data_IF_536442212414
#
_entry.id   IF_536442212414
#
_cell.length_a   1.000
_cell.length_b   1.000
_cell.length_c   1.000
_cell.angle_alpha   90.00
_cell.angle_beta   90.00
_cell.angle_gamma   90.00
#
_symmetry.space_group_name_H-M   'P 1'
#
loop_
_entity.id
_entity.type
_entity.pdbx_description
1 polymer ?
#
# COMPACT_ATOMS: atom_id res chain seq x y z
N UNK A 1 2.24 -7.44 1.76
CA UNK A 1 1.69 -6.17 1.65
C UNK A 1 0.39 -6.11 2.21
N UNK A 2 -0.48 -5.05 1.92
CA UNK A 2 -1.76 -4.58 1.89
C UNK A 2 -2.19 -3.55 0.98
N UNK A 3 -3.39 -4.17 -0.19
CA UNK A 3 -3.99 -3.04 -0.77
C UNK A 3 -5.67 -3.04 -0.52
N UNK A 4 -5.78 -1.75 -0.74
CA UNK A 4 -7.31 -1.51 -0.47
C UNK A 4 -7.92 -1.15 -1.46
N UNK A 5 -8.94 -1.52 -1.96
CA UNK A 5 -9.91 -1.13 -3.23
C UNK A 5 -11.20 -0.51 -2.29
N UNK A 6 -11.37 0.90 -2.71
CA UNK A 6 -12.62 1.52 -2.71
C UNK A 6 -13.71 1.38 -3.54
N UNK A 7 -14.75 1.56 -2.84
CA UNK A 7 -16.04 0.81 -3.47
C UNK A 7 -16.93 2.94 -3.55
N UNK A 8 -17.67 2.93 -4.29
CA UNK A 8 -18.55 4.19 -4.69
C UNK A 8 -18.91 5.54 -4.11
N UNK A 9 -19.36 4.79 -2.70
CA UNK A 9 -19.67 5.69 -1.82
C UNK A 9 -18.67 7.16 -1.50
N UNK A 10 -19.81 8.40 -0.99
CA UNK A 10 -18.95 9.37 -0.15
C UNK A 10 -18.81 8.96 1.07
N UNK A 11 -17.60 9.98 1.21
CA UNK A 11 -17.59 9.65 2.90
C UNK A 11 -17.35 11.37 3.54
N UNK A 12 -18.13 11.50 4.92
CA UNK A 12 -18.03 12.91 5.54
C UNK A 12 -16.65 12.91 5.77
N UNK A 13 -16.06 14.25 5.80
CA UNK A 13 -14.97 15.22 6.45
C UNK A 13 -13.97 14.28 7.39
N UNK A 14 -12.93 13.68 7.09
CA UNK A 14 -11.89 13.35 8.02
C UNK A 14 -10.76 14.67 7.73
N UNK A 15 -9.90 15.54 8.83
CA UNK A 15 -8.74 15.72 8.53
C UNK A 15 -7.98 14.67 8.31
N UNK A 16 -7.59 15.00 6.43
CA UNK A 16 -6.12 14.12 6.14
C UNK A 16 -5.16 14.89 5.72
N UNK A 17 -5.01 15.93 5.93
CA UNK A 17 -4.00 16.66 5.25
C UNK A 17 -3.75 15.96 3.65
N UNK A 18 -2.34 16.83 3.66
CA UNK A 18 -2.29 16.68 2.37
C UNK A 18 -1.99 15.20 1.32
N UNK A 19 -2.41 14.37 2.23
CA UNK A 19 -2.96 13.11 1.28
C UNK A 19 -4.35 13.21 1.23
N UNK A 20 -5.28 14.00 1.83
CA UNK A 20 -6.74 14.20 1.24
C UNK A 20 -6.45 15.02 0.46
N UNK A 21 -5.62 16.07 0.54
CA UNK A 21 -6.26 17.40 -0.76
C UNK A 21 -5.37 16.53 -1.78
N UNK A 22 -4.62 15.88 -2.01
CA UNK A 22 -4.05 15.11 -3.08
C UNK A 22 -4.85 13.81 -3.40
N UNK A 23 -5.39 13.50 -2.75
CA UNK A 23 -6.31 11.84 -3.20
C UNK A 23 -7.93 13.13 -3.39
N UNK A 24 -8.27 13.82 -3.39
CA UNK A 24 -9.50 14.40 -3.78
C UNK A 24 -8.96 15.29 -5.32
N UNK A 25 -7.79 15.71 -5.38
CA UNK A 25 -7.65 16.29 -6.49
C UNK A 25 -7.60 15.23 -7.94
N UNK A 26 -7.03 13.70 -7.12
CA UNK A 26 -7.09 12.80 -7.87
C UNK A 26 -8.87 12.28 -8.22
N UNK A 27 -9.31 12.27 -7.55
CA UNK A 27 -10.63 12.05 -7.76
C UNK A 27 -11.56 13.53 -8.30
N UNK A 28 -11.17 14.76 -7.87
CA UNK A 28 -11.98 15.46 -8.98
C UNK A 28 -11.53 15.33 -10.55
N UNK A 29 -10.10 15.89 -10.73
CA UNK A 29 -10.06 15.14 -12.34
C UNK A 29 -10.00 14.03 -13.09
N UNK A 30 -10.36 12.99 -11.67
CA UNK A 30 -11.28 11.87 -12.92
C UNK A 30 -12.87 11.97 -12.59
N UNK A 31 -13.36 12.87 -11.63
CA UNK A 31 -14.99 12.99 -11.89
C UNK A 31 -15.33 14.15 -13.02
N UNK A 32 -14.21 14.61 -13.15
CA UNK A 32 -14.51 15.95 -14.11
C UNK A 32 -14.83 14.97 -15.67
N UNK A 33 -14.44 13.62 -15.81
CA UNK A 33 -14.55 12.18 -17.08
C UNK A 33 -15.91 11.77 -16.75
N UNK A 34 -16.28 11.90 -15.74
CA UNK A 34 -17.88 10.78 -15.18
C UNK A 34 -18.16 11.04 -13.85
N UNK A 35 -19.74 11.43 -14.38
CA UNK A 35 -20.72 11.53 -13.63
C UNK A 35 -22.38 10.89 -14.22
N UNK A 36 -23.12 10.36 -13.56
CA UNK A 36 -23.52 10.88 -12.11
C UNK A 36 -23.56 9.31 -11.64
N UNK A 37 -24.23 8.87 -10.34
CA UNK A 37 -24.13 9.37 -8.96
C UNK A 37 -24.12 8.41 -7.87
N UNK A 38 -23.89 8.37 -6.91
CA UNK A 38 -24.84 9.71 -5.71
C UNK A 38 -25.58 8.80 -4.96
N UNK A 39 -25.55 8.78 -3.46
CA UNK A 39 -26.36 8.16 -2.54
C UNK A 39 -25.76 8.39 -1.11
N UNK A 40 -26.83 8.62 0.11
CA UNK A 40 -27.11 8.07 1.15
C UNK A 40 -25.95 8.65 2.73
N UNK A 41 -26.30 8.32 3.62
CA UNK A 41 -25.62 8.57 4.71
C UNK A 41 -26.59 8.40 6.08
N UNK A 42 -26.08 7.53 7.44
CA UNK A 42 -26.58 7.29 8.38
C UNK A 42 -25.63 6.93 9.04
N UNK A 43 -26.35 7.00 10.64
CA UNK A 43 -25.54 7.18 11.94
C UNK A 43 -24.69 6.33 12.79
N UNK A 44 -24.10 5.97 13.67
CA UNK A 44 -23.41 4.71 14.30
C UNK A 44 -23.48 4.28 15.54
N UNK A 45 -23.38 3.18 15.71
CA UNK A 45 -24.25 2.07 17.22
C UNK A 45 -22.75 1.45 18.00
N UNK A 46 -22.74 1.40 18.87
CA UNK A 46 -21.54 1.19 19.90
C UNK A 46 -20.83 -0.39 19.87
N UNK A 47 -19.33 -0.26 19.84
CA UNK A 47 -18.73 -1.57 20.39
C UNK A 47 -18.70 -2.41 21.44
N UNK A 48 -18.65 -3.88 21.16
CA UNK A 48 -18.70 -4.90 22.48
C UNK A 48 -17.28 -5.45 21.66
N UNK A 49 -16.85 -6.02 22.85
CA UNK A 49 -15.63 -7.19 22.48
C UNK A 49 -15.83 -8.79 22.35
N UNK A 50 -15.87 -9.42 21.18
CA UNK A 50 -15.08 -10.43 21.32
C UNK A 50 -16.15 -10.97 19.50
N UNK A 51 -14.51 -11.91 18.73
CA UNK A 51 -15.28 -12.86 17.78
C UNK A 51 -16.20 -11.51 17.08
N UNK A 52 -15.12 -11.28 16.10
CA UNK A 52 -15.87 -10.10 14.78
C UNK A 52 -16.82 -11.11 13.81
N UNK A 53 -17.66 -10.88 14.07
CA UNK A 53 -19.02 -11.17 12.88
C UNK A 53 -19.84 -10.44 12.18
N UNK A 54 -19.80 -10.85 10.87
CA UNK A 54 -20.30 -9.43 9.93
C UNK A 54 -20.90 -10.10 8.80
N UNK A 55 -21.60 -9.66 8.03
CA UNK A 55 -22.49 -10.22 6.75
C UNK A 55 -22.43 -11.35 6.00
N UNK A 56 -23.16 -12.08 5.77
CA UNK A 56 -23.44 -13.27 5.86
C UNK A 56 -22.47 -13.90 3.87
N UNK A 57 -22.55 -12.47 2.79
CA UNK A 57 -22.23 -13.39 1.67
C UNK A 57 -20.61 -13.11 0.88
N UNK A 58 -19.45 -12.64 1.57
CA UNK A 58 -18.69 -12.51 1.75
C UNK A 58 -17.69 -13.52 0.40
N UNK A 59 -16.85 -13.65 -0.32
CA UNK A 59 -15.64 -14.64 -1.01
C UNK A 59 -14.54 -13.91 -0.60
N UNK A 60 -13.73 -15.37 -0.58
CA UNK A 60 -12.48 -15.25 -0.25
C UNK A 60 -11.65 -15.83 -1.35
N UNK A 61 -10.74 -15.46 -2.06
CA UNK A 61 -10.15 -16.23 -3.24
C UNK A 61 -8.50 -16.24 -2.45
N UNK A 62 -8.10 -17.36 -2.19
CA UNK A 62 -6.93 -17.35 -1.50
C UNK A 62 -5.67 -17.90 -2.62
N UNK A 63 -4.12 -17.66 -2.41
CA UNK A 63 -2.96 -18.30 -3.41
C UNK A 63 -3.43 -17.83 -4.71
N UNK A 64 -4.02 -16.78 -5.13
CA UNK A 64 -4.11 -16.06 -6.66
C UNK A 64 -2.64 -15.94 -6.80
N UNK A 65 -2.15 -16.71 -8.34
CA UNK A 65 -0.69 -16.04 -8.75
C UNK A 65 -1.18 -14.83 -9.82
N UNK A 66 -0.49 -13.70 -9.15
CA UNK A 66 -0.34 -12.75 -9.96
C UNK A 66 1.40 -12.50 -11.01
N UNK A 67 2.10 -13.69 -10.78
CA UNK A 67 3.01 -14.28 -11.72
C UNK A 67 3.38 -15.30 -11.52
N UNK A 68 4.91 -15.54 -11.96
CA UNK A 68 5.43 -17.07 -12.70
C UNK A 68 6.54 -17.91 -11.46
N UNK A 69 6.44 -16.36 -10.77
CA UNK A 69 7.57 -17.18 -9.26
C UNK A 69 6.33 -17.88 -8.45
N UNK A 70 6.54 -18.85 -7.57
CA UNK A 70 5.60 -19.38 -6.45
C UNK A 70 4.95 -18.39 -5.60
N UNK A 71 5.89 -17.02 -4.87
CA UNK A 71 6.11 -16.32 -3.78
C UNK A 71 5.36 -15.17 -4.63
N UNK A 72 4.88 -14.93 -5.69
CA UNK A 72 3.97 -14.36 -6.48
C UNK A 72 2.07 -14.59 -6.51
N UNK A 73 2.41 -14.40 -5.13
CA UNK A 73 0.75 -15.11 -5.06
C UNK A 73 -0.32 -13.52 -3.93
N UNK A 74 -1.30 -13.34 -3.70
CA UNK A 74 -1.88 -12.99 -3.30
C UNK A 74 -3.40 -13.62 -2.13
N UNK A 75 -3.80 -13.42 -0.97
CA UNK A 75 -5.16 -13.32 -0.79
C UNK A 75 -5.64 -12.24 -1.25
N UNK A 76 -7.22 -12.32 -1.48
CA UNK A 76 -8.24 -11.53 -1.54
C UNK A 76 -9.60 -11.83 -0.88
N UNK A 77 -9.85 -10.79 0.16
CA UNK A 77 -10.39 -11.12 0.92
C UNK A 77 -12.04 -9.54 0.15
N UNK A 78 -13.24 -10.33 -0.05
CA UNK A 78 -14.36 -9.24 -0.40
C UNK A 78 -15.20 -9.35 0.44
N UNK A 79 -15.75 -8.20 0.85
CA UNK A 79 -17.04 -7.50 1.79
C UNK A 79 -17.82 -8.62 2.30
N UNK A 80 -18.43 -8.89 3.44
CA UNK A 80 -18.96 -9.95 4.11
C UNK A 80 -18.00 -10.81 5.00
N UNK A 81 -18.49 -11.88 5.61
CA UNK A 81 -17.80 -12.82 6.04
C UNK A 81 -16.77 -13.68 5.69
N UNK A 82 -15.37 -13.63 5.99
CA UNK A 82 -14.05 -13.81 6.25
C UNK A 82 -14.13 -14.91 7.30
N UNK A 83 -14.41 -16.49 6.59
CA UNK A 83 -14.27 -17.00 8.30
C UNK A 83 -12.67 -17.42 8.79
N UNK A 84 -11.44 -17.02 7.75
CA UNK A 84 -10.05 -16.41 8.30
C UNK A 84 -9.20 -15.73 7.32
N UNK A 85 -8.78 -14.93 8.04
CA UNK A 85 -8.09 -13.74 7.67
C UNK A 85 -6.64 -14.77 8.56
N UNK A 86 -5.13 -14.20 7.42
CA UNK A 86 -4.10 -14.56 8.74
C UNK A 86 -4.23 -13.08 9.58
N UNK A 87 -3.27 -13.76 10.41
CA UNK A 87 -2.98 -12.86 11.39
C UNK A 87 -2.48 -11.16 11.76
N UNK A 88 -1.31 -11.27 10.27
CA UNK A 88 -1.39 -10.21 10.15
C UNK A 88 -2.10 -8.79 8.92
N UNK A 89 -3.23 -9.97 8.75
CA UNK A 89 -4.32 -8.55 8.08
C UNK A 89 -5.50 -8.92 8.97
N UNK A 90 -5.46 -9.99 9.77
CA UNK A 90 -7.16 -9.80 10.46
C UNK A 90 -7.70 -8.54 11.52
N UNK A 91 -6.93 -7.42 11.84
CA UNK A 91 -7.30 -6.46 12.44
C UNK A 91 -7.63 -5.27 11.42
N UNK A 92 -7.00 -5.33 9.99
CA UNK A 92 -7.43 -4.47 8.77
C UNK A 92 -8.85 -5.24 8.02
N UNK A 93 -8.77 -6.42 7.54
CA UNK A 93 -9.70 -7.17 6.89
C UNK A 93 -10.86 -6.77 8.24
N UNK A 94 -11.17 -7.08 9.11
CA UNK A 94 -11.84 -6.53 10.92
C UNK A 94 -12.89 -4.91 10.41
N UNK A 95 -11.72 -4.00 9.94
CA UNK A 95 -11.94 -3.04 9.77
C UNK A 95 -12.93 -2.38 8.78
N UNK A 96 -11.81 -2.55 7.77
CA UNK A 96 -12.02 -2.34 6.59
C UNK A 96 -13.20 -2.87 5.61
N UNK A 97 -13.64 -4.32 5.75
CA UNK A 97 -14.10 -5.17 5.14
C UNK A 97 -15.98 -4.46 5.16
N UNK A 98 -16.07 -4.71 6.77
CA UNK A 98 -17.03 -4.15 6.66
C UNK A 98 -17.33 -2.57 5.70
N UNK A 99 -16.85 -1.81 5.64
CA UNK A 99 -16.98 -0.38 5.27
C UNK A 99 -17.18 -1.00 3.39
N UNK A 100 -17.08 -1.74 3.00
CA UNK A 100 -17.10 -2.16 1.26
C UNK A 100 -15.98 -2.54 1.11
N UNK A 101 -14.64 -2.55 1.40
CA UNK A 101 -13.47 -2.00 0.98
C UNK A 101 -13.09 -4.02 0.68
N UNK A 102 -12.63 -3.77 -0.50
CA UNK A 102 -11.87 -4.85 -0.84
C UNK A 102 -10.60 -4.99 -0.66
N UNK A 103 -9.93 -6.39 0.49
CA UNK A 103 -8.50 -6.18 0.99
C UNK A 103 -7.81 -7.33 0.19
N UNK A 104 -6.60 -6.79 -0.40
CA UNK A 104 -5.76 -7.63 -0.90
C UNK A 104 -4.45 -7.51 -0.20
N UNK A 105 -4.61 -8.79 0.29
CA UNK A 105 -2.91 -9.04 1.07
C UNK A 105 -1.77 -9.88 0.03
N UNK A 106 -1.14 -9.26 -0.70
CA UNK A 106 0.03 -9.80 -1.43
C UNK A 106 1.37 -9.93 -1.30
N UNK A 107 1.98 -11.56 -1.64
CA UNK A 107 3.23 -11.51 -0.91
C UNK A 107 3.83 -10.90 -2.30
N UNK A 108 5.35 -11.60 -1.66
CA UNK A 108 6.74 -10.69 -2.93
C UNK A 108 8.04 -12.12 -2.86
N UNK A 109 8.88 -12.05 -3.81
CA UNK A 109 9.44 -12.56 -3.39
C UNK A 109 10.52 -12.42 -2.40
N UNK A 110 11.50 -13.69 -1.92
CA UNK A 110 12.38 -13.30 -0.49
C UNK A 110 13.39 -14.45 -1.23
N UNK A 111 14.71 -13.49 -1.58
CA UNK A 111 15.39 -14.27 -2.02
C UNK A 111 16.97 -14.42 -0.84
N UNK A 112 18.05 -15.12 -0.94
CA UNK A 112 19.14 -15.24 -0.16
C UNK A 112 20.03 -14.52 -0.49
N UNK A 113 19.45 -12.84 -1.66
CA UNK A 113 21.10 -11.80 -1.84
C UNK A 113 19.59 -10.58 -1.97
N UNK A 114 20.36 -9.95 -1.44
CA UNK A 114 19.79 -8.43 -1.64
C UNK A 114 19.21 -8.39 -2.76
N UNK A 115 17.84 -8.16 -2.98
CA UNK A 115 17.06 -7.95 -4.00
C UNK A 115 15.64 -6.90 -3.78
N UNK A 116 16.06 -5.60 -3.55
CA UNK A 116 14.89 -4.84 -3.03
C UNK A 116 14.00 -4.19 -4.20
N UNK A 117 14.86 -4.37 -5.19
CA UNK A 117 14.12 -3.96 -6.48
C UNK A 117 13.30 -4.70 -7.23
N UNK A 118 13.60 -5.79 -7.22
CA UNK A 118 12.97 -7.30 -7.48
C UNK A 118 11.76 -7.27 -6.52
N UNK A 119 11.80 -7.02 -5.62
CA UNK A 119 10.29 -6.96 -4.82
C UNK A 119 9.57 -5.92 -5.05
N UNK A 120 9.70 -4.67 -5.26
CA UNK A 120 9.62 -3.34 -6.12
C UNK A 120 8.54 -3.90 -7.28
N UNK A 121 9.40 -4.38 -8.41
CA UNK A 121 9.01 -5.11 -9.16
C UNK A 121 7.51 -6.10 -8.89
N UNK A 122 7.94 -6.92 -8.25
CA UNK A 122 6.67 -7.84 -7.56
C UNK A 122 5.50 -7.24 -7.10
N UNK A 123 5.70 -5.94 -6.32
CA UNK A 123 4.58 -5.30 -5.75
C UNK A 123 3.94 -4.43 -6.86
N UNK A 124 4.56 -3.90 -7.86
CA UNK A 124 3.92 -2.83 -8.89
C UNK A 124 3.25 -3.86 -9.16
N UNK A 125 3.67 -5.33 -9.89
CA UNK A 125 2.95 -6.03 -10.63
C UNK A 125 1.81 -6.57 -9.94
N UNK A 126 1.49 -6.90 -8.68
CA UNK A 126 0.59 -7.19 -8.01
C UNK A 126 -0.48 -6.40 -8.09
N UNK A 127 -0.16 -5.12 -7.67
CA UNK A 127 -0.68 -3.58 -8.49
C UNK A 127 -1.14 -3.74 -9.54
N UNK A 128 -0.42 -3.87 -10.62
CA UNK A 128 -1.23 -3.81 -12.13
C UNK A 128 -2.29 -5.49 -12.29
N UNK A 129 -2.30 -6.54 -11.83
CA UNK A 129 -2.74 -7.41 -11.26
C UNK A 129 -4.20 -6.78 -10.32
N UNK A 130 -4.13 -6.42 -9.84
CA UNK A 130 -5.64 -5.93 -8.53
C UNK A 130 -6.29 -5.63 -9.64
N UNK A 131 -5.52 -4.05 -10.26
CA UNK A 131 -6.47 -3.08 -11.36
C UNK A 131 -7.16 -3.82 -12.68
N UNK A 132 -6.19 -5.04 -13.01
CA UNK A 132 -7.18 -5.66 -13.57
C UNK A 132 -8.23 -6.79 -13.70
N UNK A 133 -7.92 -7.15 -12.33
CA UNK A 133 -9.06 -7.79 -11.53
C UNK A 133 -10.04 -7.02 -10.72
N UNK A 134 -10.12 -5.84 -10.21
CA UNK A 134 -10.64 -5.23 -9.25
C UNK A 134 -12.66 -5.16 -9.03
N UNK A 135 -12.93 -5.26 -10.86
CA UNK A 135 -13.81 -5.00 -11.29
C UNK A 135 -14.73 -6.15 -10.97
N UNK A 136 -14.24 -7.68 -11.14
CA UNK A 136 -14.46 -8.94 -11.03
C UNK A 136 -15.08 -9.45 -9.54
N UNK A 137 -13.98 -7.92 -8.68
CA UNK A 137 -13.97 -8.53 -7.12
C UNK A 137 -15.26 -7.10 -6.89
N UNK A 138 -15.96 -6.71 -7.27
CA UNK A 138 -16.49 -5.29 -7.17
C UNK A 138 -15.98 -4.01 -6.67
N UNK A 139 -14.59 -4.14 -6.91
CA UNK A 139 -13.87 -2.86 -6.43
C UNK A 139 -13.34 -1.94 -8.12
N UNK A 140 -13.82 -0.32 -7.61
CA UNK A 140 -12.91 0.46 -8.85
C UNK A 140 -11.53 0.13 -8.68
N UNK A 141 -10.90 -0.10 -10.16
CA UNK A 141 -9.71 -0.16 -10.72
C UNK A 141 -8.81 1.07 -10.62
N UNK A 142 -9.32 2.55 -10.53
CA UNK A 142 -8.84 3.54 -9.96
C UNK A 142 -8.98 4.22 -8.54
N UNK A 143 -9.44 3.34 -7.36
CA UNK A 143 -9.57 3.99 -6.38
C UNK A 143 -8.76 2.31 -5.44
N UNK A 144 -7.46 2.23 -5.66
CA UNK A 144 -6.39 1.20 -4.98
C UNK A 144 -5.96 2.38 -4.34
N UNK A 145 -5.79 1.82 -3.02
CA UNK A 145 -4.39 2.27 -2.05
C UNK A 145 -3.20 0.84 -1.22
N UNK A 146 -2.00 1.97 -1.78
CA UNK A 146 -0.75 0.78 -1.33
C UNK A 146 -1.06 0.89 -0.31
N UNK A 147 -0.85 0.02 0.65
CA UNK A 147 -0.30 0.08 2.76
C UNK A 147 0.89 -0.70 2.71
N UNK A 148 1.70 -0.48 2.99
CA UNK A 148 3.15 -0.98 3.33
C UNK A 148 3.51 -0.74 4.93
N UNK A 149 3.97 -2.16 5.46
CA UNK A 149 5.03 -1.34 6.72
C UNK A 149 6.20 -2.16 7.40
N UNK A 150 7.02 -1.68 7.81
CA UNK A 150 8.23 -1.53 7.81
C UNK A 150 9.10 -1.91 6.27
N UNK A 151 9.34 -3.62 5.47
CA UNK A 151 10.02 -3.70 5.01
C UNK A 151 8.98 -3.36 3.45
N UNK A 152 7.51 -3.68 4.04
CA UNK A 152 6.79 -3.69 2.88
C UNK A 152 6.50 -1.75 2.72
N UNK A 153 6.65 -1.61 3.50
CA UNK A 153 6.69 0.32 3.61
C UNK A 153 7.66 1.05 2.88
N UNK A 154 8.83 0.71 2.93
CA UNK A 154 10.01 0.86 2.06
C UNK A 154 9.62 0.42 0.46
N UNK A 155 9.40 -0.55 0.06
CA UNK A 155 8.46 -0.84 -1.28
C UNK A 155 7.46 -0.11 -1.66
N UNK A 156 6.43 0.24 -1.24
CA UNK A 156 5.72 0.96 -1.74
C UNK A 156 6.21 2.90 -1.85
N UNK A 157 7.03 2.61 -1.30
CA UNK A 157 7.90 3.97 -0.74
C UNK A 157 8.75 4.38 -2.57
N UNK A 158 9.21 2.59 -2.84
CA UNK A 158 9.90 3.14 -4.02
C UNK A 158 8.86 3.26 -5.08
N UNK A 159 7.83 2.79 -5.16
CA UNK A 159 6.75 2.72 -6.13
C UNK A 159 6.17 4.32 -5.97
N UNK A 160 5.91 4.53 -5.37
CA UNK A 160 5.73 6.72 -4.88
C UNK A 160 6.42 7.11 -5.59
N UNK A 161 8.07 7.34 -4.69
CA UNK A 161 8.67 7.80 -5.45
C UNK A 161 9.14 8.05 -6.72
N UNK A 162 8.99 7.03 -7.33
CA UNK A 162 9.26 6.59 -9.21
C UNK A 162 8.04 5.68 -9.48
N UNK A 163 7.03 6.63 -10.35
CA UNK A 163 5.91 5.74 -10.43
C UNK A 163 6.07 4.90 -11.66
N UNK A 164 7.40 4.98 -12.87
CA UNK A 164 8.01 4.46 -13.80
C UNK A 164 7.98 2.77 -13.84
N UNK A 165 8.04 2.20 -11.81
CA UNK A 165 8.08 0.95 -11.66
C UNK A 165 6.81 0.36 -11.62
N UNK A 166 5.52 1.09 -11.58
CA UNK A 166 4.50 0.98 -11.93
C UNK A 166 3.99 0.77 -13.16
N UNK A 167 4.29 1.80 -13.99
CA UNK A 167 3.89 1.56 -15.64
C UNK A 167 4.52 0.93 -16.13
N UNK A 168 6.11 0.13 -15.82
CA UNK A 168 6.75 -0.59 -16.11
C UNK A 168 6.26 -2.31 -16.17
N UNK A 169 5.38 -2.53 -14.96
CA UNK A 169 4.59 -3.84 -14.65
C UNK A 169 3.39 -3.78 -15.65
N UNK A 170 2.59 -2.61 -16.18
CA UNK A 170 1.65 -2.40 -16.87
C UNK A 170 0.80 -1.77 -15.97
N UNK A 171 1.28 -1.59 -14.53
CA UNK A 171 0.44 -0.58 -13.80
C UNK A 171 -0.60 0.69 -14.06
N UNK A 172 -1.31 1.20 -13.52
CA UNK A 172 -1.85 2.30 -13.62
C UNK A 172 -1.84 3.19 -12.43
N UNK A 173 -1.92 4.81 -12.69
CA UNK A 173 -1.98 5.56 -11.26
C UNK A 173 -3.18 5.22 -10.00
N UNK A 174 -2.66 4.71 -9.35
CA UNK A 174 -3.57 4.66 -8.10
C UNK A 174 -3.99 5.29 -7.25
N UNK A 175 -4.82 5.63 -6.43
CA UNK A 175 -5.38 6.77 -5.58
C UNK A 175 -3.86 7.32 -4.68
N UNK A 176 -3.34 6.58 -3.99
CA UNK A 176 -2.47 7.14 -2.48
C UNK A 176 -2.06 5.26 -2.09
N UNK A 177 -0.71 5.97 -1.48
CA UNK A 177 0.23 4.90 -0.50
C UNK A 177 0.20 5.68 1.22
N UNK A 178 -0.08 4.71 2.06
CA UNK A 178 -0.19 4.75 3.13
C UNK A 178 1.30 4.11 3.78
N UNK A 179 2.40 4.49 3.92
CA UNK A 179 3.54 4.29 5.01
C UNK A 179 3.93 4.23 6.34
N UNK A 180 3.51 2.82 6.46
CA UNK A 180 3.15 2.71 7.71
C UNK A 180 4.77 2.34 8.54
N UNK A 181 5.63 2.90 9.22
CA UNK A 181 6.90 2.59 10.07
C UNK A 181 7.73 2.20 9.30
N UNK A 182 8.43 2.91 8.24
CA UNK A 182 9.34 3.01 7.11
C UNK A 182 10.47 3.31 8.40
N UNK A 183 11.72 3.22 7.92
CA UNK A 183 13.39 4.01 8.30
C UNK A 183 14.21 3.41 7.27
N UNK A 184 13.68 3.01 5.98
CA UNK A 184 14.45 3.02 4.87
C UNK A 184 14.03 3.76 3.86
N UNK A 185 13.88 5.26 3.80
CA UNK A 185 14.09 6.69 3.06
C UNK A 185 15.21 6.52 2.59
N UNK A 186 16.46 6.83 3.05
CA UNK A 186 18.09 6.72 2.26
C UNK A 186 18.68 5.98 2.89
N UNK A 187 18.59 4.78 2.06
CA UNK A 187 19.46 3.68 2.15
C UNK A 187 20.75 3.84 2.17
N UNK A 188 21.44 4.63 1.18
CA UNK A 188 22.86 5.42 1.27
C UNK A 188 23.25 5.99 2.34
N UNK A 189 22.43 6.52 3.01
CA UNK A 189 22.60 7.08 4.71
C UNK A 189 22.83 5.92 5.64
N UNK A 190 21.73 5.32 5.54
CA UNK A 190 21.73 4.49 6.38
C UNK A 190 22.95 3.52 6.41
N UNK A 191 23.27 2.30 5.15
CA UNK A 191 24.54 1.92 5.06
C UNK A 191 25.95 2.70 5.18
N UNK A 192 25.80 4.22 5.13
CA UNK A 192 26.74 4.86 5.68
C UNK A 192 27.04 4.92 7.10
N UNK A 193 26.06 4.53 7.78
CA UNK A 193 26.07 4.78 9.38
C UNK A 193 26.08 3.86 10.29
N UNK A 194 26.21 3.69 11.10
CA UNK A 194 26.35 2.58 12.18
C UNK A 194 24.50 2.04 12.27
N UNK A 195 23.98 1.04 11.39
CA UNK A 195 22.73 0.52 11.31
C UNK A 195 22.55 -1.11 11.66
N UNK A 196 21.33 -1.45 12.01
CA UNK A 196 20.87 -2.79 12.32
C UNK A 196 21.40 -3.85 11.49
N UNK A 197 22.01 -4.86 11.31
CA UNK A 197 22.24 -6.14 10.60
C UNK A 197 21.40 -6.84 10.12
N UNK A 198 20.12 -6.47 9.57
CA UNK A 198 18.89 -6.43 8.60
C UNK A 198 18.89 -5.61 7.74
N UNK A 199 19.92 -4.77 8.14
CA UNK A 199 20.14 -3.91 6.34
C UNK A 199 21.09 -4.38 5.53
N UNK A 200 22.11 -4.84 6.27
CA UNK A 200 23.37 -5.58 5.73
C UNK A 200 22.50 -7.23 4.43
N UNK A 201 21.20 -7.38 4.92
CA UNK A 201 21.16 -8.30 4.17
C UNK A 201 19.54 -8.08 2.79
N UNK A 202 19.13 -6.60 3.37
CA UNK A 202 18.33 -6.40 2.60
C UNK A 202 19.10 -5.50 1.71
N UNK A 203 20.34 -5.32 1.42
CA UNK A 203 20.88 -4.33 0.51
C UNK A 203 22.38 -4.18 0.40
N UNK A 204 22.81 -5.35 1.17
CA UNK A 204 24.40 -5.43 1.07
C UNK A 204 25.30 -4.72 0.98
N UNK A 205 26.61 -4.73 0.30
CA UNK A 205 27.59 -3.66 -0.02
C UNK A 205 27.68 -3.33 -1.03
N UNK A 206 26.52 -3.33 -1.99
CA UNK A 206 26.65 -2.15 -3.56
C UNK A 206 26.26 -0.71 -3.35
N UNK A 207 27.12 -0.12 -3.62
CA UNK A 207 26.74 1.62 -3.23
C UNK A 207 25.69 1.98 -4.37
N UNK A 208 25.50 1.05 -5.78
CA UNK A 208 24.75 1.81 -6.52
C UNK A 208 23.29 1.58 -6.37
N UNK A 209 23.46 -0.16 -6.11
CA UNK A 209 21.88 -0.66 -5.73
C UNK A 209 21.54 0.11 -4.26
N UNK A 210 22.80 0.23 -3.70
CA UNK A 210 21.44 1.31 -1.67
C UNK A 210 21.33 2.88 -2.79
N UNK A 211 21.97 3.59 -3.49
CA UNK A 211 21.17 4.53 -4.43
C UNK A 211 19.94 4.24 -5.26
N UNK A 212 19.97 3.24 -5.94
CA UNK A 212 18.29 2.70 -6.46
C UNK A 212 17.30 2.33 -5.83
N UNK A 213 17.60 1.74 -4.34
CA UNK A 213 17.21 1.30 -3.65
C UNK A 213 16.50 2.24 -2.77
N UNK A 214 16.46 3.50 -2.64
CA UNK A 214 16.61 4.87 -1.74
C UNK A 214 15.30 5.38 -2.20
N UNK A 215 14.34 5.69 -1.98
CA UNK A 215 13.42 6.14 -2.04
C UNK A 215 13.49 7.74 -2.67
N UNK A 216 14.30 8.10 -1.04
CA UNK A 216 15.05 9.63 -1.52
C UNK A 216 15.58 9.79 -2.75
N UNK A 217 16.42 8.73 -3.66
CA UNK A 217 17.09 8.91 -4.61
C UNK A 217 16.53 8.81 -5.43
N UNK A 218 15.54 7.99 -5.66
CA UNK A 218 14.17 7.80 -6.69
C UNK A 218 13.34 8.77 -6.65
N UNK A 219 13.26 9.87 -6.02
CA UNK A 219 12.23 11.20 -6.08
C UNK A 219 12.55 12.39 -6.57
N UNK A 220 12.38 12.00 -7.97
CA UNK A 220 13.39 12.99 -9.31
C UNK A 220 11.95 13.72 -9.54
N UNK A 221 10.81 13.71 -9.37
CA UNK A 221 9.66 14.43 -10.01
C UNK A 221 8.44 14.25 -8.85
N UNK A 222 7.50 14.79 -9.19
CA UNK A 222 6.32 14.89 -8.16
C UNK A 222 5.86 13.67 -7.67
N UNK A 223 5.60 12.82 -6.98
CA UNK A 223 5.38 11.49 -6.16
C UNK A 223 3.70 11.08 -6.49
N UNK A 224 3.55 9.77 -6.48
CA UNK A 224 2.48 9.27 -6.11
C UNK A 224 2.01 10.13 -4.11
N UNK A 225 0.77 10.79 -4.29
CA UNK A 225 0.00 11.16 -2.90
C UNK A 225 0.39 10.05 -1.92
N UNK A 226 1.10 10.03 -0.79
CA UNK A 226 1.70 9.70 0.32
C UNK A 226 1.40 10.32 1.33
N UNK A 227 0.91 9.37 2.77
CA UNK A 227 0.67 9.17 4.22
C UNK A 227 1.98 8.04 4.76
N UNK A 228 2.47 9.38 5.45
CA UNK A 228 3.75 8.50 6.41
C UNK A 228 3.86 8.78 7.62
N UNK A 229 3.32 7.59 8.41
CA UNK A 229 3.16 7.37 9.52
C UNK A 229 4.32 6.61 10.36
N UNK A 230 4.82 7.49 11.15
CA UNK A 230 5.99 7.11 11.87
C UNK A 230 5.84 6.65 13.31
N UNK A 231 6.64 5.82 13.86
CA UNK A 231 6.57 5.78 15.53
C UNK A 231 7.63 6.66 15.96
N UNK A 232 6.71 7.24 17.26
CA UNK A 232 7.94 8.35 18.23
C UNK A 232 8.22 7.32 19.07
N UNK A 233 8.61 6.29 19.29
CA UNK A 233 9.23 5.02 20.07
C UNK A 233 9.99 4.58 19.24
N UNK A 234 10.46 5.19 18.21
CA UNK A 234 11.68 4.91 17.17
C UNK A 234 12.37 6.22 17.26
N UNK A 235 14.15 6.05 17.12
CA UNK A 235 14.74 7.12 16.84
C UNK A 235 14.97 7.49 15.56
N UNK A 236 14.89 6.11 14.82
CA UNK A 236 15.49 6.24 13.48
C UNK A 236 13.71 6.67 12.21
N UNK A 237 12.91 6.13 12.48
CA UNK A 237 11.85 6.32 11.75
C UNK A 237 11.14 7.82 11.46
N UNK A 238 11.03 8.34 12.72
CA UNK A 238 10.19 9.44 12.52
C UNK A 238 11.43 10.83 11.91
N UNK A 239 12.65 10.78 11.79
CA UNK A 239 13.79 11.54 11.47
C UNK A 239 13.91 11.67 9.91
N UNK A 240 13.89 9.93 9.38
CA UNK A 240 13.63 10.27 8.17
C UNK A 240 12.40 10.14 7.68
N UNK A 241 11.55 10.09 8.41
CA UNK A 241 9.96 10.39 7.38
C UNK A 241 10.27 11.76 6.83
N UNK A 242 10.22 12.64 8.25
CA UNK A 242 10.30 14.12 8.09
C UNK A 242 11.22 14.40 6.31
N UNK A 243 12.76 13.88 6.71
CA UNK A 243 13.50 14.72 5.27
C UNK A 243 13.49 13.91 4.75
N UNK A 244 12.46 12.36 4.10
CA UNK A 244 11.67 12.43 2.77
C UNK A 244 10.83 13.27 2.32
N UNK A 245 9.72 13.49 3.40
CA UNK A 245 8.45 14.47 3.59
C UNK A 245 9.29 15.94 2.96
N UNK A 246 10.07 16.87 3.41
CA UNK A 246 10.77 18.00 2.51
C UNK A 246 11.49 17.52 1.92
N UNK A 247 10.83 16.54 0.78
CA UNK A 247 11.74 16.76 -0.35
C UNK A 247 10.47 16.30 -1.06
N UNK A 248 9.30 15.62 -1.23
CA UNK A 248 8.70 15.14 -1.49
C UNK A 248 7.36 16.21 -2.36
#
# INVERSE_FOLDING_TARGET
>A
MVLLLGFLGYFPSAFGGPLRDGVEDRLEGRRAAAQPEGAGEMDPGELSTTGVRLPPEARLERDLPYGDDPQQHLDVYIPGQVKAASAFVSNKVAHWLPKGYVIVSSNYRMSRRPNPLEQADDIARALAFVQAKAISWGGDPARVLLVGHSAGAHLVSLLAADQRIVTGQGGAPWLGTIVLDSAAFNVVEIMRSKHYGFYDRAFGKDRALWTEASPYHRLTAAPAPMFLVCSSRRSDACPQARVFSSKA
#
